data_IF_098194379886
#
_entry.id   IF_098194379886
#
_cell.length_a   1.000
_cell.length_b   1.000
_cell.length_c   1.000
_cell.angle_alpha   90.00
_cell.angle_beta   90.00
_cell.angle_gamma   90.00
#
_symmetry.space_group_name_H-M   'P 1'
#
loop_
_entity.id
_entity.type
_entity.pdbx_description
1 polymer ?
#
# COMPACT_ATOMS: atom_id res chain seq x y z
N UNK A 1 4.58 -37.17 -19.29
CA UNK A 1 3.60 -36.48 -18.05
C UNK A 1 4.77 -35.68 -17.38
N UNK A 2 5.90 -35.52 -17.09
CA UNK A 2 6.37 -34.32 -16.18
C UNK A 2 6.45 -33.26 -17.26
N UNK A 3 7.07 -32.95 -18.50
CA UNK A 3 6.65 -32.40 -18.99
C UNK A 3 5.63 -31.46 -19.37
N UNK A 4 4.45 -31.99 -19.55
CA UNK A 4 3.01 -31.70 -19.91
C UNK A 4 2.73 -30.66 -18.24
N UNK A 5 3.15 -31.83 -17.35
CA UNK A 5 3.25 -30.91 -16.26
C UNK A 5 3.82 -29.97 -15.95
N UNK A 6 5.02 -29.50 -16.46
CA UNK A 6 5.96 -28.12 -16.04
C UNK A 6 4.92 -27.42 -17.18
N UNK A 7 4.87 -27.70 -18.26
CA UNK A 7 4.45 -26.41 -19.37
C UNK A 7 2.56 -26.13 -18.81
N UNK A 8 2.10 -26.61 -17.62
CA UNK A 8 0.79 -26.19 -17.69
C UNK A 8 1.14 -25.17 -16.27
N UNK A 9 2.26 -25.47 -14.85
CA UNK A 9 2.48 -25.07 -13.74
C UNK A 9 2.94 -23.65 -13.74
N UNK A 10 4.04 -23.96 -15.00
CA UNK A 10 4.11 -22.21 -14.84
C UNK A 10 3.89 -21.02 -15.00
N UNK A 11 2.73 -21.46 -16.63
CA UNK A 11 1.68 -20.69 -16.76
C UNK A 11 0.62 -20.24 -15.34
N UNK A 12 0.57 -21.08 -15.11
CA UNK A 12 -1.30 -21.56 -14.44
C UNK A 12 -0.48 -20.53 -12.75
N UNK A 13 0.62 -21.09 -12.44
CA UNK A 13 1.55 -20.12 -11.29
C UNK A 13 1.53 -18.30 -11.46
N UNK A 14 2.20 -18.08 -13.04
CA UNK A 14 2.31 -16.91 -12.69
C UNK A 14 0.83 -15.84 -13.11
N UNK A 15 -0.02 -16.65 -13.88
CA UNK A 15 -1.40 -16.31 -13.77
C UNK A 15 -1.90 -16.20 -12.22
N UNK A 16 -2.22 -16.99 -11.32
CA UNK A 16 -2.22 -17.36 -9.84
C UNK A 16 -1.75 -15.91 -9.15
N UNK A 17 -0.57 -15.51 -9.50
CA UNK A 17 -0.33 -14.67 -8.87
C UNK A 17 -0.20 -13.53 -9.13
N UNK A 18 -0.68 -13.11 -10.76
CA UNK A 18 -0.65 -11.69 -10.90
C UNK A 18 -1.70 -11.37 -10.41
N UNK A 19 -3.26 -11.86 -10.82
CA UNK A 19 -4.46 -11.97 -10.05
C UNK A 19 -4.43 -11.29 -9.05
N UNK A 20 -3.51 -12.08 -7.64
CA UNK A 20 -3.24 -12.27 -6.47
C UNK A 20 -2.94 -10.16 -6.09
N UNK A 21 -1.52 -10.87 -6.81
CA UNK A 21 -0.09 -9.15 -6.41
C UNK A 21 -1.08 -7.96 -7.12
N UNK A 22 -2.17 -8.33 -8.09
CA UNK A 22 -2.58 -7.11 -8.51
C UNK A 22 -3.76 -6.71 -8.38
N UNK A 23 -4.58 -7.35 -7.28
CA UNK A 23 -5.74 -6.57 -6.51
C UNK A 23 -5.24 -6.59 -5.10
N UNK A 24 -3.86 -6.95 -4.97
CA UNK A 24 -3.33 -6.40 -3.38
C UNK A 24 -2.64 -4.99 -3.42
N UNK A 25 -2.00 -4.31 -4.96
CA UNK A 25 -1.76 -3.28 -4.93
C UNK A 25 -2.88 -2.47 -5.35
N UNK A 26 -4.02 -2.56 -5.83
CA UNK A 26 -4.82 -1.53 -5.68
C UNK A 26 -5.73 -1.63 -4.12
N UNK A 27 -5.87 -2.57 -3.42
CA UNK A 27 -6.10 -1.87 -2.32
C UNK A 27 -5.28 -1.46 -1.64
N UNK A 28 -3.66 -1.56 -1.47
CA UNK A 28 -3.08 -0.70 -0.59
C UNK A 28 -2.84 0.07 -0.93
N UNK A 29 -2.80 0.67 -2.29
CA UNK A 29 -2.89 2.21 -3.08
C UNK A 29 -4.27 2.77 -2.23
N UNK A 30 -5.60 2.33 -2.73
CA UNK A 30 -6.55 2.53 -2.02
C UNK A 30 -6.71 3.02 -0.16
N UNK A 31 -6.03 2.25 0.29
CA UNK A 31 -6.09 1.91 1.62
C UNK A 31 -4.98 3.47 2.13
N UNK A 32 -3.78 3.53 1.20
CA UNK A 32 -3.00 4.70 1.31
C UNK A 32 -3.42 5.77 1.42
N UNK A 33 -4.18 6.02 0.06
CA UNK A 33 -4.56 7.22 -0.28
C UNK A 33 -5.81 8.05 0.15
N UNK A 34 -6.64 7.14 1.23
CA UNK A 34 -7.87 7.47 2.08
C UNK A 34 -7.28 7.90 3.84
N UNK A 35 -5.92 7.23 3.99
CA UNK A 35 -5.74 7.31 5.25
C UNK A 35 -4.49 8.75 5.30
N UNK A 36 -5.11 9.57 6.51
CA UNK A 36 -4.66 10.71 7.21
C UNK A 36 -5.17 12.02 6.51
N UNK A 37 -6.59 12.25 6.11
CA UNK A 37 -6.64 13.23 5.45
C UNK A 37 -8.46 13.62 6.42
N UNK A 38 -8.49 14.24 6.52
CA UNK A 38 -9.67 14.51 6.98
C UNK A 38 -10.92 15.11 5.68
N UNK A 39 -11.97 13.78 5.45
CA UNK A 39 -13.12 14.04 4.50
C UNK A 39 -14.00 15.70 4.02
N UNK A 40 -13.64 16.33 5.45
CA UNK A 40 -14.37 17.83 5.39
C UNK A 40 -13.18 18.75 5.37
N UNK A 41 -12.07 18.67 4.64
CA UNK A 41 -10.98 19.53 4.78
C UNK A 41 -10.52 20.03 3.74
N UNK A 42 -10.05 20.92 3.11
CA UNK A 42 -9.09 21.35 1.81
C UNK A 42 -7.66 22.11 2.53
N UNK A 43 -6.83 21.29 2.02
CA UNK A 43 -5.22 21.80 2.88
C UNK A 43 -4.77 22.53 1.41
N UNK A 44 -4.37 23.51 2.27
CA UNK A 44 -3.77 24.74 1.57
C UNK A 44 -2.38 24.78 2.25
N UNK A 45 -1.18 25.15 0.62
CA UNK A 45 -0.07 25.12 1.04
C UNK A 45 0.62 26.07 -0.31
N UNK A 46 1.77 26.27 -0.02
CA UNK A 46 2.12 27.10 -1.36
C UNK A 46 2.98 26.21 -1.99
N UNK A 47 2.45 26.16 -3.54
CA UNK A 47 2.82 25.48 -4.50
C UNK A 47 4.28 25.48 -4.72
N UNK A 48 5.06 24.63 -5.05
CA UNK A 48 6.43 24.90 -5.46
C UNK A 48 5.74 23.85 -7.20
N UNK A 49 6.18 24.21 -8.31
CA UNK A 49 6.18 23.45 -9.35
C UNK A 49 6.92 22.44 -9.51
N UNK A 50 6.49 20.86 -8.78
CA UNK A 50 7.09 19.86 -8.77
C UNK A 50 7.31 19.08 -10.14
N UNK A 51 8.99 19.36 -10.30
CA UNK A 51 9.26 18.72 -11.57
C UNK A 51 9.92 17.51 -11.10
N UNK A 52 9.26 16.03 -10.98
CA UNK A 52 9.77 14.84 -10.86
C UNK A 52 10.37 14.64 -9.55
N UNK A 53 11.19 14.26 -9.24
CA UNK A 53 11.65 13.49 -8.18
C UNK A 53 12.43 14.89 -7.25
N UNK A 54 12.43 16.37 -7.76
CA UNK A 54 13.11 17.42 -6.97
C UNK A 54 11.73 18.35 -6.54
N UNK A 55 11.73 17.73 -4.82
CA UNK A 55 10.75 18.62 -4.31
C UNK A 55 11.44 19.93 -3.64
N UNK A 56 11.58 21.21 -4.37
CA UNK A 56 11.63 22.76 -3.96
C UNK A 56 11.16 22.83 -2.45
N UNK A 57 11.63 23.34 -1.89
CA UNK A 57 10.82 23.67 -0.45
C UNK A 57 10.37 24.04 -0.35
N UNK A 58 8.74 23.87 0.40
CA UNK A 58 7.91 24.62 0.14
C UNK A 58 7.98 25.73 0.81
N UNK A 59 7.80 27.15 0.12
CA UNK A 59 7.82 28.10 0.41
C UNK A 59 7.01 28.64 1.24
N UNK A 60 6.81 29.53 2.74
CA UNK A 60 6.63 29.53 3.93
C UNK A 60 5.05 30.15 2.93
N UNK A 61 3.95 30.25 3.58
CA UNK A 61 2.85 31.18 3.20
C UNK A 61 2.93 32.14 3.51
N UNK A 62 2.02 32.91 2.80
CA UNK A 62 1.90 34.33 2.93
C UNK A 62 1.86 34.78 4.50
N UNK A 63 2.70 35.85 5.10
CA UNK A 63 2.27 36.02 6.17
C UNK A 63 0.61 36.39 6.71
N UNK A 64 -0.33 35.71 7.51
CA UNK A 64 -1.80 36.56 7.82
C UNK A 64 -2.36 35.96 7.08
N UNK A 65 -2.08 34.92 6.25
CA UNK A 65 -3.13 34.25 5.04
C UNK A 65 -3.77 33.49 5.78
N UNK A 66 -3.84 33.30 7.16
CA UNK A 66 -4.55 32.23 7.99
C UNK A 66 -6.03 33.38 8.36
N UNK A 67 -5.63 34.56 8.73
CA UNK A 67 -6.69 35.32 8.69
C UNK A 67 -7.52 35.86 8.09
N UNK A 68 -6.78 35.90 6.67
CA UNK A 68 -8.10 36.78 5.69
C UNK A 68 -8.54 34.74 5.10
N UNK A 69 -8.10 33.49 5.68
CA UNK A 69 -9.00 32.33 5.20
C UNK A 69 -10.20 32.47 6.35
N UNK A 70 -9.76 32.79 7.62
CA UNK A 70 -10.85 32.70 8.52
C UNK A 70 -12.24 33.59 8.15
N UNK A 71 -12.17 34.50 7.10
CA UNK A 71 -12.96 35.62 7.12
C UNK A 71 -13.82 35.22 5.94
N UNK A 72 -14.03 33.82 5.23
CA UNK A 72 -14.74 33.41 4.16
C UNK A 72 -15.78 32.68 4.77
N UNK A 73 -16.73 32.98 4.14
CA UNK A 73 -17.82 32.33 4.39
C UNK A 73 -18.00 30.82 4.23
N UNK A 74 -18.45 29.75 4.74
CA UNK A 74 -19.10 28.27 4.66
C UNK A 74 -17.63 27.72 5.56
N UNK A 75 -16.67 28.32 6.22
CA UNK A 75 -15.79 27.79 6.69
C UNK A 75 -16.24 27.11 8.42
N UNK A 76 -15.75 25.74 8.68
CA UNK A 76 -16.21 25.46 10.19
C UNK A 76 -14.86 25.73 11.31
N UNK A 77 -13.82 25.30 10.92
CA UNK A 77 -12.59 25.29 11.53
C UNK A 77 -11.47 26.15 10.52
N UNK A 78 -10.08 26.60 11.41
CA UNK A 78 -9.30 26.30 10.79
C UNK A 78 -7.92 25.74 11.14
N UNK A 79 -7.22 24.74 10.81
CA UNK A 79 -6.09 23.89 11.86
C UNK A 79 -4.78 24.76 11.09
N UNK A 80 -4.02 25.57 11.68
CA UNK A 80 -2.80 25.67 10.98
C UNK A 80 -1.32 25.02 11.65
N UNK A 81 -1.08 24.62 10.70
CA UNK A 81 0.44 23.75 10.86
C UNK A 81 1.65 24.59 10.73
N UNK A 82 2.63 24.48 11.76
CA UNK A 82 4.05 25.32 11.61
C UNK A 82 4.81 23.98 12.01
N UNK A 83 5.94 23.98 10.90
CA UNK A 83 7.36 23.06 11.60
C UNK A 83 8.18 24.08 12.57
N UNK A 84 8.77 23.49 13.67
CA UNK A 84 10.25 23.26 13.86
C UNK A 84 11.18 23.69 13.26
N UNK A 85 11.53 25.04 12.86
CA UNK A 85 13.01 25.27 11.67
C UNK A 85 13.90 25.30 12.75
N UNK A 86 14.14 24.54 13.73
CA UNK A 86 15.71 24.23 14.36
C UNK A 86 15.41 22.67 14.38
N UNK A 87 16.82 22.45 14.52
CA UNK A 87 17.51 20.71 14.59
C UNK A 87 16.53 20.80 15.91
N UNK A 88 16.15 19.51 16.12
CA UNK A 88 15.56 18.28 17.29
C UNK A 88 15.76 17.47 17.86
N UNK A 89 15.68 17.10 18.71
CA UNK A 89 16.10 15.67 19.75
C UNK A 89 15.47 14.96 20.89
N UNK A 90 15.01 13.94 20.44
CA UNK A 90 14.63 13.26 21.95
C UNK A 90 15.54 12.54 22.43
N UNK A 91 15.76 12.31 23.78
CA UNK A 91 16.45 11.85 24.77
C UNK A 91 15.14 11.16 25.96
N UNK A 92 15.03 10.23 26.18
CA UNK A 92 14.72 9.31 27.18
C UNK A 92 14.82 7.78 27.61
N UNK A 93 14.28 6.99 28.10
CA UNK A 93 14.90 5.82 28.39
C UNK A 93 13.72 4.82 27.39
N UNK A 94 14.29 3.76 27.16
CA UNK A 94 13.34 2.62 26.81
C UNK A 94 14.29 1.51 27.30
N UNK A 95 13.24 0.43 28.20
CA UNK A 95 14.23 -0.73 28.44
C UNK A 95 15.43 -0.31 29.64
N UNK A 96 15.19 0.63 30.17
CA UNK A 96 16.28 1.25 31.10
C UNK A 96 17.07 1.55 30.21
N UNK A 97 17.55 1.48 29.44
CA UNK A 97 19.07 2.14 28.58
C UNK A 97 18.36 3.61 27.95
N UNK A 98 19.58 4.78 28.08
CA UNK A 98 19.36 5.56 27.26
C UNK A 98 19.45 5.90 25.92
N UNK A 99 18.39 6.44 25.62
CA UNK A 99 18.37 6.35 23.74
C UNK A 99 17.55 8.02 23.49
N UNK A 100 18.28 8.27 22.64
CA UNK A 100 18.62 9.63 21.87
C UNK A 100 18.47 9.64 20.12
N UNK A 101 17.52 10.19 19.70
CA UNK A 101 17.31 10.65 17.88
C UNK A 101 16.70 11.78 17.81
N UNK A 102 17.46 12.35 16.57
CA UNK A 102 17.07 12.97 16.35
C UNK A 102 15.50 13.23 15.47
N UNK A 103 15.13 14.10 15.58
CA UNK A 103 13.42 14.48 15.30
C UNK A 103 13.04 15.31 14.44
N UNK A 104 11.76 15.58 13.74
CA UNK A 104 10.89 16.68 13.15
C UNK A 104 10.20 16.70 14.02
N UNK A 105 9.68 18.14 14.59
CA UNK A 105 8.49 18.36 15.33
C UNK A 105 7.52 19.51 14.54
N UNK A 106 6.31 19.31 14.46
CA UNK A 106 5.57 19.41 14.20
C UNK A 106 4.39 20.09 14.87
N UNK A 107 4.12 21.43 15.11
CA UNK A 107 2.71 22.11 15.80
C UNK A 107 1.41 22.03 14.69
N UNK A 108 0.53 21.83 15.95
CA UNK A 108 -0.77 21.97 15.08
C UNK A 108 -1.83 22.67 16.39
N UNK A 109 -2.59 23.44 15.77
CA UNK A 109 -3.53 23.70 16.47
C UNK A 109 -4.41 23.22 17.81
N UNK A 110 -4.65 23.56 18.60
CA UNK A 110 -5.17 22.42 19.52
C UNK A 110 -6.85 22.32 19.66
N UNK A 111 -7.29 23.22 18.75
CA UNK A 111 -8.78 22.93 18.11
C UNK A 111 -8.96 21.84 17.37
N UNK A 112 -7.96 21.29 16.47
CA UNK A 112 -7.79 20.31 15.42
C UNK A 112 -7.20 18.73 16.44
N UNK A 113 -6.80 18.98 17.25
CA UNK A 113 -6.36 17.72 17.99
C UNK A 113 -7.34 16.42 17.76
N UNK A 114 -8.67 16.42 17.89
CA UNK A 114 -9.43 15.11 17.44
C UNK A 114 -9.32 15.06 16.12
N UNK A 115 -9.13 15.39 15.16
CA UNK A 115 -8.57 15.07 14.30
C UNK A 115 -7.44 14.12 14.24
N UNK A 116 -6.42 14.42 14.64
CA UNK A 116 -5.28 13.46 14.91
C UNK A 116 -5.25 12.67 15.64
N UNK A 117 -6.27 12.73 16.69
CA UNK A 117 -6.20 11.62 17.54
C UNK A 117 -7.67 11.72 18.64
N UNK A 118 -8.76 10.79 18.05
CA UNK A 118 -10.01 11.07 18.67
C UNK A 118 -10.51 11.10 19.90
N UNK A 119 -9.82 10.36 20.65
CA UNK A 119 -9.34 10.30 22.28
C UNK A 119 -8.84 11.58 23.01
N UNK A 120 -8.42 12.33 22.56
CA UNK A 120 -7.75 13.89 22.68
C UNK A 120 -8.73 14.87 23.07
N UNK A 121 -8.97 15.62 24.02
CA UNK A 121 -9.52 16.83 24.16
C UNK A 121 -8.76 18.01 24.07
N UNK A 122 -9.44 19.11 23.58
CA UNK A 122 -8.50 20.34 23.18
C UNK A 122 -8.00 20.85 24.37
N UNK A 123 -8.36 20.48 25.77
CA UNK A 123 -7.83 20.97 26.97
C UNK A 123 -6.80 19.98 27.11
N UNK A 124 -6.62 18.85 26.66
CA UNK A 124 -5.08 17.91 27.15
C UNK A 124 -3.78 18.53 25.49
N UNK A 125 -4.68 19.14 24.67
CA UNK A 125 -3.39 19.34 23.75
C UNK A 125 -2.96 20.59 23.77
N UNK A 126 -2.43 21.21 24.99
CA UNK A 126 -1.90 22.87 24.79
C UNK A 126 -0.49 22.64 25.84
N UNK A 127 -0.30 23.46 25.15
CA UNK A 127 1.66 24.30 25.59
C UNK A 127 1.52 24.15 27.26
N UNK A 128 2.11 23.27 27.80
CA UNK A 128 1.93 22.88 29.34
C UNK A 128 3.43 22.15 29.42
N UNK A 129 3.54 22.05 30.98
CA UNK A 129 4.38 21.02 31.36
C UNK A 129 4.01 20.20 32.31
N UNK A 130 4.16 18.64 31.84
CA UNK A 130 4.92 18.32 30.43
C UNK A 130 4.38 19.01 29.31
N UNK A 131 4.77 19.07 27.67
CA UNK A 131 4.89 19.19 26.39
C UNK A 131 3.94 17.96 26.09
N UNK A 132 2.51 18.30 25.61
CA UNK A 132 1.77 16.97 25.13
C UNK A 132 1.93 16.71 24.22
N UNK A 133 2.68 15.27 23.67
CA UNK A 133 2.95 15.48 22.17
C UNK A 133 2.05 14.34 21.92
N UNK A 134 1.89 13.98 20.57
CA UNK A 134 1.36 13.26 19.62
C UNK A 134 2.29 12.41 18.25
N UNK A 135 1.98 11.07 18.59
CA UNK A 135 3.10 10.74 17.26
C UNK A 135 2.47 9.54 16.49
N UNK A 136 2.66 9.42 14.91
CA UNK A 136 2.50 8.64 13.73
C UNK A 136 2.38 7.05 14.44
N UNK A 137 1.26 6.48 14.39
CA UNK A 137 1.47 5.07 14.86
C UNK A 137 2.14 4.05 13.63
N UNK A 138 2.67 5.09 12.58
CA UNK A 138 3.71 4.10 11.62
C UNK A 138 4.79 4.16 12.39
N UNK A 139 5.46 4.93 13.62
CA UNK A 139 6.84 4.78 14.38
C UNK A 139 6.47 3.07 14.80
N UNK A 140 5.48 3.37 15.86
CA UNK A 140 5.08 1.78 16.79
C UNK A 140 5.41 0.90 15.66
N UNK A 141 4.80 0.97 14.23
CA UNK A 141 4.64 -0.18 13.61
C UNK A 141 6.09 -0.59 12.70
N UNK A 142 6.93 0.80 12.44
CA UNK A 142 8.17 0.20 12.36
C UNK A 142 9.28 -0.19 13.31
N UNK A 143 8.63 0.30 14.46
CA UNK A 143 9.65 -0.04 15.61
C UNK A 143 8.98 -2.14 15.91
N UNK A 144 8.15 -2.40 15.72
CA UNK A 144 7.40 -3.85 16.35
C UNK A 144 7.89 -4.55 15.06
N UNK A 145 7.80 -3.94 13.37
CA UNK A 145 8.01 -4.97 12.67
C UNK A 145 9.30 -4.45 11.98
N UNK A 146 10.33 -4.02 11.97
CA UNK A 146 11.77 -3.56 11.90
C UNK A 146 12.67 -3.89 12.03
N UNK A 147 12.48 -3.80 13.70
CA UNK A 147 13.33 -4.06 15.17
C UNK A 147 13.14 -4.87 16.20
N UNK A 148 11.72 -5.26 16.51
CA UNK A 148 11.50 -5.92 17.50
C UNK A 148 11.33 -7.51 17.17
N UNK A 149 10.73 -7.61 15.87
CA UNK A 149 10.03 -8.77 15.50
C UNK A 149 11.48 -9.75 14.91
N UNK A 150 12.43 -9.29 14.07
CA UNK A 150 13.67 -10.18 13.50
C UNK A 150 14.42 -9.65 15.05
N UNK A 151 14.59 -9.35 15.90
CA UNK A 151 15.40 -9.20 17.26
C UNK A 151 15.12 -10.11 18.26
N UNK A 152 14.01 -11.07 18.08
CA UNK A 152 13.21 -11.12 19.39
C UNK A 152 12.86 -10.36 20.45
N UNK A 153 12.60 -9.40 19.80
CA UNK A 153 12.56 -7.94 21.08
C UNK A 153 11.10 -7.90 21.34
N UNK A 154 10.51 -7.91 22.47
CA UNK A 154 8.89 -7.65 22.41
C UNK A 154 8.21 -6.92 22.30
N UNK A 155 7.12 -6.95 21.37
CA UNK A 155 5.96 -5.78 20.57
C UNK A 155 5.99 -4.57 21.32
N UNK A 156 5.65 -3.99 21.04
CA UNK A 156 5.11 -2.23 21.52
C UNK A 156 3.99 -2.31 21.50
N UNK A 157 2.95 -2.10 22.46
CA UNK A 157 1.58 -1.70 22.37
C UNK A 157 1.84 -0.06 22.59
N UNK A 158 0.30 0.75 21.61
CA UNK A 158 -0.02 1.89 21.93
C UNK A 158 0.10 2.28 23.53
N UNK A 159 -0.19 1.44 24.55
CA UNK A 159 -0.89 1.61 25.72
C UNK A 159 0.48 1.71 26.38
N UNK A 160 1.44 0.61 26.11
CA UNK A 160 2.70 0.83 27.11
C UNK A 160 3.59 2.39 26.56
N UNK A 161 2.99 2.88 26.08
CA UNK A 161 3.91 4.50 25.58
C UNK A 161 3.24 5.51 25.65
N UNK A 162 1.55 5.02 26.21
CA UNK A 162 0.68 6.55 26.72
C UNK A 162 1.16 6.76 28.11
N UNK A 163 1.06 8.57 28.18
CA UNK A 163 1.90 8.94 29.67
C UNK A 163 3.78 8.75 29.94
N UNK A 164 4.03 8.15 28.85
CA UNK A 164 5.67 8.36 29.14
C UNK A 164 6.10 9.17 28.92
N UNK A 165 7.40 10.04 29.82
CA UNK A 165 8.13 11.25 29.49
C UNK A 165 9.50 10.82 29.28
N UNK A 166 9.76 11.87 28.25
CA UNK A 166 11.07 12.11 27.89
C UNK A 166 11.55 13.52 27.58
N UNK A 167 12.88 13.75 27.23
CA UNK A 167 13.29 15.00 26.68
C UNK A 167 13.46 15.68 25.41
N UNK A 168 12.85 16.64 25.17
CA UNK A 168 12.35 17.21 23.72
C UNK A 168 13.82 18.03 24.16
N UNK A 169 14.98 18.08 22.95
CA UNK A 169 15.84 19.59 22.97
C UNK A 169 15.41 19.92 21.81
N UNK A 170 15.27 21.47 21.82
CA UNK A 170 15.22 22.05 20.24
C UNK A 170 16.24 22.78 20.32
N UNK A 171 16.39 23.17 19.22
CA UNK A 171 18.01 23.72 18.96
C UNK A 171 19.11 23.17 19.00
N UNK A 172 19.16 21.51 19.11
CA UNK A 172 20.08 20.79 19.12
C UNK A 172 19.60 19.51 18.41
N UNK A 173 20.21 19.14 17.43
CA UNK A 173 20.60 17.48 17.06
C UNK A 173 22.07 17.08 16.88
N UNK A 174 22.31 15.42 16.42
CA UNK A 174 23.47 15.11 16.30
C UNK A 174 24.16 15.66 15.45
N UNK A 175 23.54 16.30 14.40
CA UNK A 175 24.37 17.07 13.29
C UNK A 175 24.62 18.79 13.23
N UNK A 176 23.71 19.13 14.01
CA UNK A 176 23.71 20.48 14.26
C UNK A 176 23.42 20.94 15.31
N UNK A 177 24.09 22.41 15.83
CA UNK A 177 23.18 23.02 17.22
C UNK A 177 23.34 24.67 16.84
N UNK A 178 21.86 24.82 17.03
CA UNK A 178 21.74 26.27 16.93
C UNK A 178 22.68 27.66 17.30
N UNK A 179 23.15 28.25 16.75
CA UNK A 179 24.07 29.33 17.36
C UNK A 179 22.85 30.00 18.54
N UNK A 180 21.43 30.04 18.40
CA UNK A 180 20.92 30.56 19.96
C UNK A 180 20.54 29.59 20.84
N UNK A 181 21.60 28.51 20.83
CA UNK A 181 21.68 27.33 21.80
C UNK A 181 20.53 26.28 21.51
N UNK A 182 20.14 25.92 23.05
CA UNK A 182 19.10 24.77 22.96
C UNK A 182 18.54 25.06 23.90
N UNK A 183 16.67 24.82 23.85
CA UNK A 183 15.94 24.17 25.12
C UNK A 183 15.59 23.70 25.36
N UNK A 184 16.15 22.70 26.25
CA UNK A 184 15.15 21.52 26.60
C UNK A 184 13.78 21.37 27.79
N UNK A 185 13.05 20.45 26.83
CA UNK A 185 11.42 20.23 27.41
C UNK A 185 11.18 18.94 27.86
N UNK A 186 10.31 18.88 29.38
CA UNK A 186 9.83 17.59 29.30
C UNK A 186 8.58 17.75 29.05
N UNK A 187 8.80 16.45 27.95
CA UNK A 187 7.46 15.69 26.86
C UNK A 187 6.69 14.64 27.77
N UNK A 188 5.74 14.69 27.43
CA UNK A 188 4.68 13.40 27.47
C UNK A 188 3.98 13.00 26.38
N UNK A 189 3.92 11.88 25.91
CA UNK A 189 3.41 11.14 25.20
C UNK A 189 1.86 10.70 25.12
N UNK A 190 0.67 11.76 25.13
CA UNK A 190 -0.62 11.23 24.83
C UNK A 190 -1.48 11.21 24.18
N UNK A 191 -0.55 10.45 23.04
CA UNK A 191 -1.54 10.01 22.05
C UNK A 191 -0.99 9.66 20.95
N UNK A 192 -1.31 8.57 19.81
CA UNK A 192 -1.11 8.46 18.61
C UNK A 192 -2.24 8.65 17.37
N UNK A 193 -1.50 9.28 16.30
CA UNK A 193 -2.02 9.62 15.17
C UNK A 193 -2.24 8.63 13.96
N UNK A 194 -3.10 8.44 13.24
CA UNK A 194 -3.26 7.61 11.99
C UNK A 194 -2.36 8.38 10.62
N UNK A 195 -2.07 9.45 11.05
CA UNK A 195 -1.65 10.12 9.81
C UNK A 195 -0.34 9.89 9.20
N UNK A 196 0.31 9.49 7.91
CA UNK A 196 0.91 8.89 7.75
C UNK A 196 2.06 10.17 7.10
N UNK A 197 1.54 11.03 6.72
CA UNK A 197 2.16 12.18 6.00
C UNK A 197 3.34 12.79 6.57
N UNK A 198 2.87 12.60 8.23
CA UNK A 198 4.04 13.26 9.06
C UNK A 198 4.93 12.06 9.83
N UNK A 199 6.33 12.30 9.59
CA UNK A 199 7.63 11.50 10.59
C UNK A 199 8.05 12.34 11.66
N UNK A 200 7.50 12.51 12.64
CA UNK A 200 8.04 13.40 13.58
C UNK A 200 7.04 13.30 14.72
N UNK A 201 7.31 14.20 15.64
CA UNK A 201 6.47 14.44 17.30
C UNK A 201 5.52 15.67 16.91
N UNK A 202 4.31 15.33 17.07
CA UNK A 202 3.13 16.63 17.17
C UNK A 202 2.99 16.69 18.08
N UNK A 203 2.92 18.52 17.92
CA UNK A 203 2.95 19.04 19.58
C UNK A 203 2.11 20.29 19.44
N UNK A 204 1.64 20.88 20.14
CA UNK A 204 0.66 22.13 20.29
C UNK A 204 1.47 23.00 19.21
N UNK A 205 0.90 23.86 18.36
CA UNK A 205 1.12 25.20 18.20
C UNK A 205 2.11 25.94 18.28
N UNK A 206 1.11 26.29 19.87
CA UNK A 206 1.92 27.50 20.39
C UNK A 206 3.11 27.14 21.17
N UNK A 207 3.84 26.04 21.32
CA UNK A 207 4.89 25.49 21.89
C UNK A 207 5.89 25.82 20.92
N UNK A 208 5.41 25.85 19.54
CA UNK A 208 6.64 26.12 18.38
C UNK A 208 7.09 27.58 18.37
N UNK A 209 5.84 28.21 18.67
CA UNK A 209 5.83 29.98 18.65
C UNK A 209 6.17 30.39 19.42
N UNK A 210 6.49 29.78 20.81
CA UNK A 210 7.49 30.26 21.82
C UNK A 210 8.75 29.38 21.79
N UNK A 211 8.79 28.53 21.33
CA UNK A 211 10.49 28.30 20.96
C UNK A 211 10.84 29.44 20.21
N UNK A 212 10.86 29.19 18.84
CA UNK A 212 10.68 30.28 17.86
C UNK A 212 10.91 31.83 18.21
N UNK A 213 10.36 32.37 18.98
CA UNK A 213 10.09 34.08 19.50
C UNK A 213 11.23 33.67 20.58
N UNK A 214 11.44 33.04 21.26
CA UNK A 214 12.51 32.52 22.34
C UNK A 214 14.28 32.79 21.60
N UNK A 215 13.72 31.85 20.07
CA UNK A 215 15.65 31.48 19.76
C UNK A 215 15.26 32.65 18.46
N UNK A 216 14.35 33.32 18.40
CA UNK A 216 14.50 34.62 17.37
C UNK A 216 14.65 34.05 15.86
N UNK A 217 13.56 32.83 15.82
CA UNK A 217 13.25 32.33 14.91
C UNK A 217 11.94 32.98 13.87
N UNK A 218 11.97 33.78 12.71
CA UNK A 218 10.45 33.70 12.80
C UNK A 218 9.15 32.69 12.26
N UNK A 219 8.49 32.96 12.59
CA UNK A 219 6.84 32.08 12.60
C UNK A 219 6.57 31.53 11.43
N UNK A 220 6.62 30.67 10.59
CA UNK A 220 6.30 30.41 9.23
C UNK A 220 4.65 29.30 9.08
N UNK A 221 3.61 29.42 8.94
CA UNK A 221 2.93 28.78 8.44
C UNK A 221 2.91 27.94 6.94
N UNK A 222 2.91 26.72 7.48
CA UNK A 222 3.36 25.59 6.39
C UNK A 222 2.37 24.97 5.51
N UNK A 223 1.19 24.54 6.22
CA UNK A 223 0.06 24.01 5.92
C UNK A 223 -1.10 24.73 6.57
N UNK A 224 -2.08 24.88 6.03
CA UNK A 224 -3.57 25.38 6.90
C UNK A 224 -4.60 24.50 6.05
N UNK A 225 -4.89 23.34 7.04
CA UNK A 225 -6.13 22.59 7.34
C UNK A 225 -7.61 23.69 6.77
N UNK A 226 -8.26 23.84 6.39
CA UNK A 226 -9.37 24.61 6.29
C UNK A 226 -10.75 23.49 6.37
N UNK A 227 -11.97 23.40 7.25
CA UNK A 227 -12.51 22.66 7.79
C UNK A 227 -13.64 23.42 6.92
N UNK A 228 -14.21 22.76 6.11
CA UNK A 228 -15.66 23.53 5.54
C UNK A 228 -16.74 22.51 6.14
N UNK A 229 -18.02 23.20 5.79
CA UNK A 229 -19.74 22.92 6.55
C UNK A 229 -20.19 22.18 5.55
N UNK A 230 -19.86 22.49 4.28
CA UNK A 230 -20.40 21.95 3.36
C UNK A 230 -19.75 21.24 1.86
N UNK A 231 -19.81 20.14 1.46
CA UNK A 231 -18.90 19.73 0.07
C UNK A 231 -18.80 21.14 -1.02
N UNK A 232 -20.24 21.79 -1.28
CA UNK A 232 -20.12 22.79 -2.03
C UNK A 232 -19.17 24.28 -1.69
N UNK A 233 -19.50 24.46 -0.27
CA UNK A 233 -18.34 25.82 0.22
C UNK A 233 -17.03 24.82 0.15
N UNK A 234 -16.47 23.79 0.27
CA UNK A 234 -15.29 23.20 0.07
C UNK A 234 -14.98 23.40 -0.88
N UNK A 235 -15.39 23.35 -2.05
CA UNK A 235 -15.22 23.60 -3.82
C UNK A 235 -14.78 25.27 -3.77
N UNK A 236 -16.31 26.13 -3.71
CA UNK A 236 -15.78 27.61 -3.39
C UNK A 236 -14.69 28.00 -3.23
N UNK A 237 -14.26 28.06 -1.62
CA UNK A 237 -13.20 27.87 -1.06
C UNK A 237 -12.07 28.09 -1.86
N UNK A 238 -11.70 26.17 -2.10
CA UNK A 238 -10.61 25.92 -2.79
C UNK A 238 -10.08 26.78 -4.13
N UNK A 239 -11.18 26.85 -4.76
CA UNK A 239 -11.56 27.73 -6.24
C UNK A 239 -10.89 29.31 -5.93
N UNK A 240 -11.53 29.86 -4.94
CA UNK A 240 -11.10 31.03 -4.45
C UNK A 240 -9.69 31.17 -4.15
N UNK A 241 -9.22 30.12 -3.24
CA UNK A 241 -7.79 30.06 -2.49
C UNK A 241 -6.71 29.74 -3.78
N UNK A 242 -7.32 28.45 -4.86
CA UNK A 242 -6.20 28.60 -5.96
C UNK A 242 -5.93 29.80 -6.86
N UNK A 243 -7.40 30.41 -7.21
CA UNK A 243 -7.09 32.02 -7.87
C UNK A 243 -6.42 32.87 -6.82
N UNK A 244 -5.97 32.93 -6.24
CA UNK A 244 -4.92 33.97 -5.23
C UNK A 244 -3.64 32.89 -5.37
N UNK A 245 -3.20 32.06 -6.09
CA UNK A 245 -2.24 31.43 -6.67
C UNK A 245 -1.54 30.38 -5.09
N UNK A 246 -2.84 29.95 -4.79
CA UNK A 246 -2.53 29.01 -3.65
C UNK A 246 -2.19 27.46 -4.15
N UNK A 247 -1.71 26.81 -3.68
CA UNK A 247 -1.65 25.40 -4.02
C UNK A 247 -2.93 24.69 -3.05
N UNK A 248 -3.87 24.16 -3.65
CA UNK A 248 -4.90 23.43 -2.61
C UNK A 248 -4.98 22.22 -2.75
N UNK A 249 -5.10 21.31 -1.75
CA UNK A 249 -4.99 19.90 -2.08
C UNK A 249 -6.05 19.50 -1.36
N UNK A 250 -7.17 19.37 -1.79
CA UNK A 250 -8.62 18.85 -1.54
C UNK A 250 -8.82 17.26 -2.18
N UNK A 251 -9.65 16.86 -0.99
CA UNK A 251 -10.21 15.60 -1.41
C UNK A 251 -10.48 15.03 -2.23
N UNK A 252 -11.38 15.85 -2.84
CA UNK A 252 -12.56 15.22 -4.63
C UNK A 252 -11.16 15.34 -5.54
N UNK A 253 -9.83 16.34 -5.27
CA UNK A 253 -9.03 16.25 -6.65
C UNK A 253 -8.14 15.05 -5.99
N UNK A 254 -7.83 14.29 -4.89
CA UNK A 254 -7.17 12.87 -4.04
C UNK A 254 -7.79 11.86 -4.88
N UNK A 255 -8.70 12.19 -5.01
CA UNK A 255 -10.32 10.96 -5.26
C UNK A 255 -10.46 10.45 -7.08
N UNK A 256 -10.15 11.85 -7.64
CA UNK A 256 -10.03 11.72 -8.61
C UNK A 256 -8.85 11.33 -9.60
N UNK A 257 -7.52 11.58 -8.51
CA UNK A 257 -6.06 11.22 -8.98
C UNK A 257 -5.96 9.97 -8.47
N UNK A 258 -6.98 8.99 -7.52
CA UNK A 258 -7.10 7.89 -7.42
C UNK A 258 -7.35 7.23 -8.29
N UNK A 259 -8.81 7.49 -8.27
CA UNK A 259 -9.41 7.11 -9.99
C UNK A 259 -8.92 6.67 -11.06
N UNK A 260 -8.07 8.11 -11.58
CA UNK A 260 -7.11 7.77 -12.61
C UNK A 260 -6.03 6.46 -12.34
N UNK A 261 -5.54 6.77 -11.40
CA UNK A 261 -4.63 5.81 -10.88
C UNK A 261 -5.33 4.29 -10.84
N UNK A 262 -6.35 4.26 -10.29
CA UNK A 262 -6.54 3.25 -9.86
C UNK A 262 -6.98 1.95 -11.27
N UNK A 263 -7.87 3.05 -12.43
CA UNK A 263 -7.99 2.85 -13.65
C UNK A 263 -6.52 2.50 -14.55
N UNK A 264 -5.75 2.96 -14.24
CA UNK A 264 -4.58 2.92 -14.72
C UNK A 264 -4.26 1.53 -14.49
N UNK A 265 -3.82 1.66 -13.31
CA UNK A 265 -3.49 0.39 -12.71
C UNK A 265 -4.24 -1.11 -12.74
N UNK A 266 -5.15 -0.56 -12.95
CA UNK A 266 -6.46 -2.16 -13.05
C UNK A 266 -6.32 -2.20 -14.56
N UNK A 267 -6.24 -1.37 -15.31
CA UNK A 267 -5.97 -1.88 -16.66
C UNK A 267 -4.41 -2.84 -16.89
N UNK A 268 -3.43 -2.15 -16.20
CA UNK A 268 -2.33 -2.96 -16.21
C UNK A 268 -1.93 -4.34 -15.86
N UNK A 269 -2.85 -4.42 -14.76
CA UNK A 269 -3.04 -5.72 -13.84
C UNK A 269 -3.71 -6.29 -14.75
N UNK A 270 -5.35 -6.16 -15.37
CA UNK A 270 -5.76 -6.92 -15.77
C UNK A 270 -4.89 -7.38 -17.30
N UNK A 271 -4.14 -6.88 -18.21
CA UNK A 271 -3.60 -6.97 -19.17
C UNK A 271 -2.47 -7.97 -19.00
N UNK A 272 -2.17 -7.92 -18.06
CA UNK A 272 -0.93 -8.71 -17.36
C UNK A 272 -1.55 -10.06 -16.83
N UNK A 273 -2.94 -10.32 -16.37
CA UNK A 273 -3.57 -11.53 -16.08
C UNK A 273 -4.44 -11.51 -17.65
N UNK A 274 -4.39 -10.89 -18.47
CA UNK A 274 -4.87 -11.49 -19.32
C UNK A 274 -3.33 -12.04 -20.38
N UNK A 275 -2.79 -11.84 -20.32
CA UNK A 275 -1.68 -12.12 -20.86
C UNK A 275 -0.90 -13.48 -21.01
N UNK A 276 -0.75 -13.60 -19.14
CA UNK A 276 -0.55 -14.73 -18.74
C UNK A 276 -2.09 -15.92 -18.72
N UNK A 277 -2.63 -15.32 -18.71
CA UNK A 277 -4.36 -16.21 -19.20
C UNK A 277 -4.14 -17.06 -20.70
N UNK A 278 -3.67 -15.99 -21.64
CA UNK A 278 -4.04 -16.94 -22.97
C UNK A 278 -2.36 -17.30 -22.99
N UNK A 279 -1.56 -16.96 -22.14
CA UNK A 279 -0.04 -18.12 -22.07
C UNK A 279 0.03 -19.32 -21.59
N UNK A 280 -1.33 -19.26 -20.44
CA UNK A 280 -1.32 -20.86 -19.83
C UNK A 280 -2.54 -21.14 -20.40
N UNK A 281 -3.80 -20.81 -21.28
CA UNK A 281 -3.99 -21.54 -21.99
C UNK A 281 -3.33 -22.63 -23.37
N UNK A 282 -2.84 -21.43 -24.08
CA UNK A 282 -2.18 -21.70 -25.10
C UNK A 282 -1.17 -23.37 -24.83
N UNK A 283 -0.18 -22.90 -24.06
CA UNK A 283 0.73 -23.77 -23.26
C UNK A 283 -0.14 -25.68 -23.15
N UNK A 284 -1.22 -24.85 -22.18
CA UNK A 284 -2.04 -26.30 -21.78
C UNK A 284 -2.47 -27.13 -22.91
N UNK A 285 -2.90 -26.15 -24.14
CA UNK A 285 -3.82 -26.64 -25.41
C UNK A 285 -2.80 -27.23 -25.81
N UNK A 286 -0.87 -26.99 -26.19
CA UNK A 286 -0.49 -27.01 -27.14
C UNK A 286 0.50 -28.73 -26.30
N UNK A 287 0.79 -28.39 -25.22
CA UNK A 287 0.57 -29.91 -24.07
C UNK A 287 0.09 -30.75 -24.30
N UNK A 288 -0.81 -30.77 -24.21
CA UNK A 288 -2.15 -31.77 -24.04
C UNK A 288 -2.06 -32.33 -25.88
N UNK A 289 -2.06 -31.54 -26.77
CA UNK A 289 -2.55 -31.95 -28.05
C UNK A 289 -1.21 -32.45 -28.48
N UNK A 290 0.18 -31.80 -28.37
CA UNK A 290 1.41 -32.62 -28.56
C UNK A 290 1.95 -34.33 -27.98
N UNK A 291 1.31 -34.17 -26.29
CA UNK A 291 1.09 -35.38 -25.68
C UNK A 291 0.43 -36.28 -26.47
N UNK A 292 -0.56 -36.07 -26.95
CA UNK A 292 -1.42 -36.90 -28.15
C UNK A 292 -0.85 -37.61 -29.46
N UNK A 293 0.19 -36.57 -29.76
CA UNK A 293 0.77 -36.96 -30.96
C UNK A 293 1.79 -37.77 -30.48
N UNK A 294 2.73 -37.53 -29.25
CA UNK A 294 3.59 -38.19 -28.99
C UNK A 294 3.33 -39.25 -28.72
N UNK A 295 2.29 -39.82 -28.62
CA UNK A 295 1.50 -41.47 -27.95
C UNK A 295 1.14 -42.14 -29.30
N UNK A 296 1.61 -41.64 -30.74
CA UNK A 296 0.77 -41.59 -32.16
C UNK A 296 1.53 -43.76 -32.06
N UNK A 297 2.61 -43.88 -32.17
CA UNK A 297 3.17 -45.55 -32.06
C UNK A 297 2.67 -45.77 -30.94
N UNK A 298 1.91 -45.93 -29.47
CA UNK A 298 1.85 -46.03 -28.52
C UNK A 298 0.28 -46.86 -28.95
N UNK A 299 -0.66 -45.61 -29.36
CA UNK A 299 -2.04 -45.94 -30.46
C UNK A 299 -2.05 -47.31 -31.36
N UNK A 300 -0.46 -47.59 -31.54
CA UNK A 300 -0.63 -48.55 -32.96
C UNK A 300 -0.31 -49.97 -32.41
N UNK A 301 0.38 -49.57 -31.10
CA UNK A 301 0.31 -51.07 -30.21
C UNK A 301 -0.93 -51.35 -29.70
N UNK A 302 -1.38 -50.84 -28.84
CA UNK A 302 -2.49 -50.85 -28.48
C UNK A 302 -3.67 -51.53 -29.17
N UNK A 303 -3.73 -50.89 -30.52
CA UNK A 303 -4.94 -51.70 -31.49
C UNK A 303 -4.52 -52.84 -32.10
N UNK A 304 -2.83 -53.12 -32.39
CA UNK A 304 -2.33 -54.85 -32.41
C UNK A 304 -3.06 -55.52 -31.11
N UNK A 305 -3.40 -55.06 -30.08
CA UNK A 305 -3.91 -55.84 -28.66
C UNK A 305 -5.29 -56.06 -28.93
N UNK A 306 -5.89 -55.13 -29.68
CA UNK A 306 -7.16 -55.81 -29.94
C UNK A 306 -8.31 -54.78 -29.27
N UNK A 307 -7.58 -53.30 -29.07
CA UNK A 307 -8.28 -52.59 -28.12
C UNK A 307 -9.19 -51.68 -29.63
N UNK A 308 -10.65 -51.18 -29.06
CA UNK A 308 -11.24 -50.58 -29.64
C UNK A 308 -10.72 -49.04 -29.78
N UNK A 309 -10.65 -48.32 -31.06
CA UNK A 309 -10.33 -47.04 -31.14
C UNK A 309 -11.00 -46.19 -30.14
N UNK A 310 -12.47 -46.27 -29.62
CA UNK A 310 -12.82 -45.59 -28.35
C UNK A 310 -11.95 -45.62 -26.83
N UNK A 311 -11.75 -46.80 -26.71
CA UNK A 311 -10.91 -47.49 -25.52
C UNK A 311 -9.68 -46.56 -25.97
N UNK A 312 -8.71 -47.04 -26.52
CA UNK A 312 -7.33 -45.83 -26.66
C UNK A 312 -7.53 -44.41 -26.40
N UNK A 313 -8.18 -43.64 -27.54
CA UNK A 313 -8.32 -42.73 -27.24
C UNK A 313 -8.88 -41.91 -26.14
N UNK A 314 -9.83 -42.51 -25.34
CA UNK A 314 -10.56 -42.28 -24.10
C UNK A 314 -9.32 -42.79 -22.74
N UNK A 315 -8.62 -43.38 -23.05
CA UNK A 315 -7.32 -44.07 -22.32
C UNK A 315 -6.56 -42.75 -22.03
N UNK A 316 -6.27 -42.37 -23.90
CA UNK A 316 -4.65 -41.34 -23.35
C UNK A 316 -5.69 -39.73 -23.35
N UNK A 317 -6.57 -39.76 -23.82
CA UNK A 317 -7.22 -38.29 -22.97
C UNK A 317 -7.64 -38.32 -21.54
N UNK A 318 -7.74 -38.97 -21.35
CA UNK A 318 -8.15 -39.45 -19.54
C UNK A 318 -6.59 -39.34 -18.68
N UNK A 319 -5.48 -39.78 -19.31
CA UNK A 319 -4.08 -39.45 -18.76
C UNK A 319 -3.45 -38.43 -18.95
N UNK A 320 -3.67 -37.81 -19.69
CA UNK A 320 -3.64 -36.25 -20.03
C UNK A 320 -4.50 -35.35 -19.41
N UNK A 321 -5.57 -35.28 -19.18
CA UNK A 321 -6.78 -34.18 -18.52
C UNK A 321 -6.41 -34.44 -16.95
N UNK A 322 -5.59 -36.08 -16.54
CA UNK A 322 -5.37 -35.95 -15.18
C UNK A 322 -4.30 -35.23 -15.15
N UNK A 323 -3.18 -35.63 -16.02
CA UNK A 323 -1.61 -34.79 -15.95
C UNK A 323 -2.02 -33.11 -15.99
N UNK A 324 -2.88 -32.59 -16.66
CA UNK A 324 -3.03 -31.03 -17.05
C UNK A 324 -3.88 -30.68 -15.76
N UNK A 325 -4.59 -31.29 -15.17
CA UNK A 325 -5.50 -31.17 -13.76
C UNK A 325 -3.77 -31.09 -12.24
N UNK A 326 -3.64 -31.68 -12.53
CA UNK A 326 -2.10 -32.27 -11.67
C UNK A 326 -1.53 -30.57 -11.83
N UNK A 327 -1.35 -30.04 -13.04
CA UNK A 327 -0.01 -29.27 -13.49
C UNK A 327 -0.80 -27.71 -13.23
N UNK A 328 -2.01 -27.65 -13.38
CA UNK A 328 -2.98 -26.77 -12.73
C UNK A 328 -3.25 -25.72 -11.50
N UNK A 329 -3.68 -27.51 -11.01
CA UNK A 329 -3.58 -27.41 -9.52
C UNK A 329 -2.18 -26.87 -8.92
N UNK A 330 -1.15 -27.48 -9.00
CA UNK A 330 0.23 -27.31 -8.24
C UNK A 330 0.73 -26.10 -9.00
N UNK A 331 0.28 -25.62 -10.09
CA UNK A 331 0.93 -24.27 -10.53
C UNK A 331 -0.09 -23.06 -9.43
N UNK A 332 -1.21 -23.27 -9.75
CA UNK A 332 -1.79 -22.28 -8.77
C UNK A 332 -1.49 -22.10 -7.35
N UNK A 333 -1.31 -24.02 -6.65
CA UNK A 333 -0.59 -24.12 -5.34
C UNK A 333 0.59 -23.30 -4.90
N UNK A 334 1.65 -23.24 -5.93
CA UNK A 334 2.83 -22.39 -6.25
C UNK A 334 2.99 -21.54 -5.53
N UNK A 335 1.58 -21.04 -6.34
CA UNK A 335 1.03 -19.34 -7.00
C UNK A 335 0.78 -18.81 -5.95
N UNK A 336 -0.37 -19.31 -4.78
CA UNK A 336 -0.52 -19.05 -3.52
C UNK A 336 0.86 -19.05 -2.68
N UNK A 337 1.76 -20.03 -2.46
CA UNK A 337 3.02 -20.00 -2.02
C UNK A 337 3.63 -18.94 -1.88
N UNK A 338 3.55 -18.43 -3.26
CA UNK A 338 4.63 -17.27 -3.41
C UNK A 338 3.82 -15.79 -2.76
N UNK A 339 2.34 -15.97 -2.77
CA UNK A 339 1.74 -15.15 -2.48
C UNK A 339 1.54 -14.76 -1.17
N UNK A 340 1.36 -16.30 -1.12
CA UNK A 340 1.92 -16.04 1.37
C UNK A 340 3.08 -15.50 1.56
N UNK A 341 4.26 -16.17 0.50
CA UNK A 341 5.54 -15.43 1.04
C UNK A 341 5.84 -14.20 0.89
N UNK A 342 4.72 -13.39 0.84
CA UNK A 342 4.89 -12.11 1.00
C UNK A 342 4.34 -11.69 1.87
N UNK A 343 4.25 -12.20 3.05
CA UNK A 343 4.30 -12.12 4.47
C UNK A 343 4.88 -11.84 5.40
N UNK A 344 6.06 -12.78 4.58
CA UNK A 344 7.46 -12.54 5.17
C UNK A 344 8.66 -11.25 4.77
N UNK A 345 8.12 -10.87 3.82
CA UNK A 345 8.84 -9.24 3.57
C UNK A 345 7.97 -8.48 4.71
N UNK A 346 8.95 -7.86 5.26
CA UNK A 346 8.76 -6.36 6.62
C UNK A 346 8.02 -5.28 5.27
N UNK A 347 8.60 -5.42 4.82
CA UNK A 347 8.33 -3.92 3.53
C UNK A 347 6.61 -3.88 3.28
N UNK A 348 6.43 -5.59 2.61
CA UNK A 348 5.56 -5.63 2.04
C UNK A 348 3.80 -5.59 3.01
N UNK A 349 4.63 -5.47 4.34
CA UNK A 349 3.46 -5.65 5.68
C UNK A 349 3.11 -3.96 5.82
N UNK A 350 4.16 -3.23 5.79
CA UNK A 350 4.49 -1.68 5.93
C UNK A 350 3.44 -0.84 4.38
N UNK A 351 3.49 -1.44 4.14
CA UNK A 351 2.87 -1.15 2.84
C UNK A 351 1.30 -1.59 2.46
N UNK A 352 1.03 -2.29 3.47
CA UNK A 352 -0.08 -3.32 3.26
C UNK A 352 -0.32 -3.92 2.18
N UNK A 353 0.46 -4.63 1.64
CA UNK A 353 0.56 -5.24 0.00
C UNK A 353 0.21 -6.47 0.53
N UNK A 354 -0.56 -7.20 1.37
CA UNK A 354 -0.31 -8.72 2.04
C UNK A 354 -1.87 -8.85 1.33
N UNK A 355 -2.33 -9.92 0.33
CA UNK A 355 -3.87 -10.44 -0.60
C UNK A 355 -4.00 -11.42 0.60
N UNK A 356 -5.24 -10.43 0.79
CA UNK A 356 -6.39 -11.25 1.27
C UNK A 356 -7.06 -12.30 1.18
N UNK A 357 -7.60 -13.25 1.66
CA UNK A 357 -7.53 -14.74 1.62
C UNK A 357 -8.97 -14.41 0.34
N UNK A 358 -9.96 -13.74 -0.11
CA UNK A 358 -10.49 -13.64 -0.83
C UNK A 358 -9.37 -13.13 -2.07
N UNK A 359 -9.02 -12.50 -1.95
CA UNK A 359 -7.74 -12.16 -4.01
C UNK A 359 -6.91 -13.50 -4.09
N UNK A 360 -6.87 -14.13 -2.77
CA UNK A 360 -5.73 -15.30 -3.08
C UNK A 360 -6.52 -16.27 -4.01
N UNK A 361 -7.92 -16.76 -3.15
CA UNK A 361 -8.94 -17.88 -3.25
C UNK A 361 -8.99 -17.46 -5.12
N UNK A 362 -9.64 -16.43 -5.75
CA UNK A 362 -9.64 -15.97 -7.25
C UNK A 362 -8.57 -16.17 -7.67
N UNK A 363 -7.39 -15.79 -7.53
CA UNK A 363 -6.36 -16.09 -8.17
C UNK A 363 -6.03 -17.54 -8.75
N UNK A 364 -6.13 -18.65 -7.35
CA UNK A 364 -6.46 -20.03 -7.16
C UNK A 364 -7.25 -20.43 -8.52
N UNK A 365 -8.45 -20.28 -8.21
CA UNK A 365 -9.42 -21.05 -8.93
C UNK A 365 -9.22 -20.46 -10.55
N UNK A 366 -8.58 -19.29 -10.98
CA UNK A 366 -8.80 -18.90 -11.92
C UNK A 366 -7.61 -18.92 -12.88
N UNK A 367 -6.31 -19.58 -11.61
CA UNK A 367 -5.26 -20.16 -12.53
C UNK A 367 -5.14 -21.63 -12.34
N UNK A 368 -6.10 -22.36 -11.94
CA UNK A 368 -6.63 -23.52 -12.55
C UNK A 368 -7.47 -23.87 -13.15
N UNK A 369 -8.40 -23.06 -13.31
CA UNK A 369 -9.46 -23.51 -14.65
C UNK A 369 -9.23 -23.72 -15.52
N UNK A 370 -8.70 -21.97 -15.75
CA UNK A 370 -8.11 -21.54 -17.49
C UNK A 370 -7.48 -22.74 -17.88
N UNK A 371 -6.24 -23.20 -17.61
CA UNK A 371 -5.14 -24.29 -17.93
C UNK A 371 -5.88 -25.50 -18.00
N UNK A 372 -6.60 -26.06 -16.88
CA UNK A 372 -7.31 -26.97 -17.31
C UNK A 372 -8.36 -27.53 -18.23
N UNK A 373 -9.40 -26.32 -18.43
CA UNK A 373 -10.33 -26.31 -19.75
C UNK A 373 -9.43 -26.21 -20.92
N UNK A 374 -8.50 -25.46 -20.73
CA UNK A 374 -7.54 -25.44 -22.36
C UNK A 374 -7.07 -26.54 -22.34
N UNK A 375 -6.07 -27.28 -21.68
CA UNK A 375 -5.64 -28.68 -21.61
C UNK A 375 -6.85 -29.74 -22.02
N UNK A 376 -7.90 -29.57 -21.55
CA UNK A 376 -8.81 -30.66 -21.95
C UNK A 376 -9.46 -30.24 -23.27
N UNK A 377 -9.38 -29.07 -23.77
CA UNK A 377 -9.78 -28.47 -25.26
C UNK A 377 -8.56 -29.37 -25.90
N UNK A 378 -7.76 -29.23 -26.06
CA UNK A 378 -6.12 -29.67 -26.36
C UNK A 378 -6.66 -30.90 -26.74
N UNK A 379 -6.62 -32.03 -25.26
CA UNK A 379 -6.95 -33.07 -25.85
C UNK A 379 -8.01 -33.73 -26.16
N UNK A 380 -8.73 -33.37 -26.07
CA UNK A 380 -10.04 -33.47 -27.52
C UNK A 380 -9.46 -33.53 -28.46
N UNK A 381 -9.41 -32.32 -29.11
CA UNK A 381 -8.84 -32.17 -30.12
C UNK A 381 -7.36 -32.56 -31.04
N UNK A 382 -6.34 -33.06 -29.96
CA UNK A 382 -5.36 -33.97 -30.21
C UNK A 382 -5.92 -35.25 -30.57
N UNK A 383 -7.30 -35.84 -29.68
CA UNK A 383 -7.56 -37.37 -29.86
C UNK A 383 -8.69 -37.36 -31.04
N UNK A 384 -9.62 -36.42 -31.62
CA UNK A 384 -9.48 -36.61 -32.75
C UNK A 384 -8.96 -36.67 -34.28
N UNK A 385 -7.79 -35.60 -34.23
CA UNK A 385 -6.50 -35.65 -35.01
C UNK A 385 -5.96 -37.25 -35.28
N UNK A 386 -5.70 -38.20 -33.61
CA UNK A 386 -5.54 -39.20 -33.90
C UNK A 386 -6.08 -40.27 -34.59
N UNK A 387 -7.58 -39.84 -34.74
CA UNK A 387 -8.78 -40.51 -35.55
C UNK A 387 -8.50 -40.67 -37.29
N UNK A 388 -7.26 -41.51 -37.80
CA UNK A 388 -7.41 -40.90 -38.83
C UNK A 388 -8.87 -42.13 -39.65
N UNK A 389 -9.32 -41.62 -41.11
CA UNK A 389 -9.88 -42.30 -41.61
C UNK A 389 -8.93 -43.22 -41.93
N UNK A 390 -9.09 -44.08 -41.22
CA UNK A 390 -8.40 -45.90 -41.56
C UNK A 390 -9.68 -46.61 -42.57
N UNK A 391 -8.88 -46.56 -43.65
CA UNK A 391 -9.68 -47.03 -44.40
C UNK A 391 -10.14 -48.53 -44.21
N UNK A 392 -11.44 -49.13 -44.20
CA UNK A 392 -12.07 -50.12 -44.51
C UNK A 392 -11.18 -51.66 -44.66
N UNK A 393 -10.89 -51.59 -43.61
CA UNK A 393 -10.14 -53.66 -44.85
C UNK A 393 -11.25 -53.53 -45.86
N UNK A 394 -11.09 -53.22 -46.61
CA UNK A 394 -11.42 -54.01 -47.78
C UNK A 394 -10.19 -54.37 -48.94
N UNK A 395 -9.70 -55.51 -48.22
CA UNK A 395 -9.59 -57.06 -49.09
C UNK A 395 -10.67 -57.38 -49.36
#
# INVERSE_FOLDING_TARGET
>A
SNLIIAAVLIPSMLLTFSIGFGASCRRAIHEYFLMGMPEDAVIVSKSLLAFGPLNFSSSPLPPNISDEIRKMSGIKNIAIEESLLLPAQVNGSIFGRAYGSDVAVIGLDSSSVKWLSPELSDDEFVDTNPLPVVVPELILEAYNNSFAEPNGLPRLSKSAFLGRRFQLVAGASSLNVSENGSIVVEAELVGFTKRRDVFGLIVPRKFIQRVHDTMKVQNREQRIFVFYRTPADGRRIAESLKSQGLSVNAPWERLKSMEGFDITFGIFSSLLALLFGILSMVSSFFAAAAGIFSKKNESKLYHQLGLSRFSIVKLLIKKLIFSEVIGAVAGSIIGILILASSEYFPILHVLNLIPTTYEILFGAVTGAIVPAAAGICGAFAGGISIIPPWRSRAE
#
